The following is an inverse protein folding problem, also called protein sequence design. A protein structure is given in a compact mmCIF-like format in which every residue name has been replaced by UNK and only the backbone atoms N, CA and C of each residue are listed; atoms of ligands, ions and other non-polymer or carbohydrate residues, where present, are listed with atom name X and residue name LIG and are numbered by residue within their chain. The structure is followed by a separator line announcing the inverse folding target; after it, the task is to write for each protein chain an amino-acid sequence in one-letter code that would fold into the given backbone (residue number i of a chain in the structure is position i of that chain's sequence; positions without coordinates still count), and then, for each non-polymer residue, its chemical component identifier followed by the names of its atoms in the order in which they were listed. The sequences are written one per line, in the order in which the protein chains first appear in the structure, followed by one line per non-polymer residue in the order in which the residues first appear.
data_IF_002569377276
#
_entry.id   IF_002569377276
#
_cell.length_a   1.000
_cell.length_b   1.000
_cell.length_c   1.000
_cell.angle_alpha   90.00
_cell.angle_beta   90.00
_cell.angle_gamma   90.00
#
_symmetry.space_group_name_H-M   'P 1'
#
loop_
_entity.id
_entity.type
_entity.pdbx_description
1 polymer ?
#
# COMPACT_ATOMS: atom_id res chain seq x y z
N UNK A 1 -1.61 -6.60 6.09
CA UNK A 1 0.08 -7.63 6.51
C UNK A 1 -0.20 -8.40 5.80
N UNK A 2 -1.39 -9.50 6.30
CA UNK A 2 -1.35 -10.92 5.55
C UNK A 2 -1.39 -11.08 4.17
N UNK A 3 -1.94 -10.40 3.64
CA UNK A 3 -1.79 -10.42 1.83
C UNK A 3 -0.57 -9.75 1.24
N UNK A 4 0.60 -9.04 2.29
CA UNK A 4 1.96 -8.68 1.36
C UNK A 4 2.28 -9.84 1.91
N UNK A 5 2.05 -10.47 2.69
CA UNK A 5 3.57 -11.46 2.92
C UNK A 5 2.94 -12.82 2.27
N UNK A 6 1.47 -12.83 1.93
CA UNK A 6 1.61 -14.12 1.25
C UNK A 6 1.33 -14.00 -0.01
N UNK A 7 1.23 -13.10 -0.98
CA UNK A 7 1.94 -12.28 -2.06
C UNK A 7 3.28 -12.80 -2.47
N UNK A 8 4.47 -12.31 -1.42
CA UNK A 8 5.69 -12.43 -1.28
C UNK A 8 6.21 -14.39 -1.38
N UNK A 9 5.00 -14.90 -0.40
CA UNK A 9 5.29 -16.28 -0.42
C UNK A 9 5.03 -16.27 -1.82
N UNK A 10 3.90 -16.64 -2.50
CA UNK A 10 3.23 -16.73 -3.56
C UNK A 10 4.16 -16.52 -4.76
N UNK A 11 4.56 -15.58 -5.11
CA UNK A 11 6.27 -15.19 -5.55
C UNK A 11 7.29 -15.60 -5.82
N UNK A 12 7.66 -15.99 -4.23
CA UNK A 12 9.29 -17.03 -4.21
C UNK A 12 8.22 -18.27 -4.59
N UNK A 13 7.32 -19.19 -4.46
CA UNK A 13 6.95 -19.78 -5.26
C UNK A 13 6.99 -20.42 -6.79
N UNK A 14 6.30 -18.99 -7.39
CA UNK A 14 6.50 -19.10 -8.46
C UNK A 14 7.67 -18.88 -9.35
N UNK A 15 8.69 -18.59 -8.72
CA UNK A 15 9.55 -17.93 -8.99
C UNK A 15 10.90 -19.67 -8.90
N UNK A 16 10.47 -20.73 -8.16
CA UNK A 16 11.11 -21.62 -7.80
C UNK A 16 10.10 -22.89 -8.69
N UNK A 17 8.70 -22.11 -8.82
CA UNK A 17 8.30 -23.44 -9.97
C UNK A 17 8.57 -22.93 -11.47
N UNK A 18 8.65 -22.08 -12.03
CA UNK A 18 8.90 -21.50 -13.29
C UNK A 18 10.37 -22.03 -13.46
N UNK A 19 11.74 -21.83 -12.60
CA UNK A 19 12.94 -22.75 -12.63
C UNK A 19 12.70 -23.97 -12.45
N UNK A 20 12.11 -24.34 -12.00
CA UNK A 20 11.92 -26.16 -12.31
C UNK A 20 10.82 -26.59 -13.42
N UNK A 21 10.43 -25.99 -13.97
CA UNK A 21 9.11 -26.44 -15.52
C UNK A 21 10.29 -27.17 -16.46
N UNK A 22 11.35 -26.92 -16.68
CA UNK A 22 12.56 -27.59 -17.90
C UNK A 22 12.28 -28.89 -17.28
N UNK A 23 12.85 -28.83 -15.44
CA UNK A 23 13.06 -30.49 -15.00
C UNK A 23 11.86 -30.76 -15.01
N UNK A 24 10.67 -30.82 -14.10
CA UNK A 24 9.64 -31.50 -13.96
C UNK A 24 8.55 -30.43 -14.32
N UNK A 25 7.29 -31.55 -15.42
CA UNK A 25 6.44 -30.51 -15.85
C UNK A 25 5.36 -30.68 -15.06
N UNK A 26 5.49 -31.30 -14.03
CA UNK A 26 4.17 -31.32 -13.01
C UNK A 26 4.73 -29.83 -12.12
N UNK A 27 5.41 -29.02 -12.78
CA UNK A 27 5.72 -27.84 -11.71
C UNK A 27 4.70 -26.90 -12.32
N UNK A 28 3.72 -26.75 -13.43
CA UNK A 28 3.23 -26.22 -14.22
C UNK A 28 1.82 -25.94 -13.07
N UNK A 29 1.27 -27.25 -12.74
CA UNK A 29 0.44 -27.13 -11.78
C UNK A 29 0.49 -26.02 -10.34
N UNK A 30 1.41 -26.61 -9.77
CA UNK A 30 2.36 -25.89 -8.77
C UNK A 30 2.42 -23.87 -8.98
N UNK A 31 2.93 -23.90 -10.50
CA UNK A 31 2.48 -22.50 -11.08
C UNK A 31 1.16 -21.84 -11.11
N UNK A 32 0.52 -22.65 -11.51
CA UNK A 32 -0.99 -22.19 -11.29
C UNK A 32 -1.94 -21.94 -10.25
N UNK A 33 -1.19 -23.03 -9.40
CA UNK A 33 -2.01 -22.80 -7.91
C UNK A 33 -0.85 -21.32 -7.42
N UNK A 34 0.44 -21.24 -7.96
CA UNK A 34 0.91 -19.97 -6.71
C UNK A 34 0.44 -18.65 -7.29
N UNK A 35 -0.09 -18.61 -8.77
CA UNK A 35 -0.88 -17.45 -9.43
C UNK A 35 -2.19 -17.04 -8.80
N UNK A 36 -3.02 -18.64 -8.27
CA UNK A 36 -4.20 -18.27 -7.35
C UNK A 36 -4.03 -17.63 -5.94
N UNK A 37 -2.90 -18.24 -5.76
CA UNK A 37 -2.81 -17.93 -4.01
C UNK A 37 -2.59 -16.37 -4.21
N UNK A 38 -1.07 -15.78 -4.93
CA UNK A 38 -1.16 -14.53 -5.31
C UNK A 38 -2.04 -13.72 -5.76
N UNK A 39 -2.60 -14.35 -6.44
CA UNK A 39 -4.34 -12.96 -6.62
C UNK A 39 -5.23 -13.08 -5.04
N UNK A 40 -5.51 -14.36 -4.79
CA UNK A 40 -6.43 -13.97 -3.48
C UNK A 40 -5.60 -13.45 -2.55
N UNK A 41 -4.19 -13.21 -2.26
CA UNK A 41 -3.72 -12.73 -1.39
C UNK A 41 -3.65 -10.86 -1.75
N UNK A 42 -3.74 -10.69 -2.99
CA UNK A 42 -3.96 -9.62 -3.31
C UNK A 42 -5.26 -8.68 -2.97
N UNK A 43 -6.21 -9.46 -3.54
CA UNK A 43 -7.51 -9.33 -2.97
C UNK A 43 -8.00 -8.91 -1.53
N UNK A 44 -6.89 -9.70 -0.76
CA UNK A 44 -7.38 -9.73 0.97
C UNK A 44 -6.59 -8.49 1.06
N UNK A 45 -5.57 -7.85 0.81
CA UNK A 45 -4.83 -6.66 1.10
C UNK A 45 -4.87 -5.62 0.06
N UNK A 46 -3.54 -5.75 -0.28
CA UNK A 46 -3.14 -4.36 -1.42
C UNK A 46 -4.10 -3.78 -2.61
N UNK A 47 -5.31 -5.08 -2.91
CA UNK A 47 -6.49 -4.85 -3.99
C UNK A 47 -7.54 -3.41 -3.46
N UNK A 48 -8.09 -3.97 -2.08
CA UNK A 48 -9.52 -2.80 -1.95
C UNK A 48 -8.40 -1.92 -0.92
N UNK A 49 -7.55 -2.01 -0.34
CA UNK A 49 -6.96 -1.36 0.91
C UNK A 49 -6.63 0.65 1.03
N UNK A 50 -6.09 0.36 -0.25
CA UNK A 50 -5.84 2.03 -0.82
C UNK A 50 -7.22 2.68 -1.13
N UNK A 51 -7.85 1.68 -1.68
CA UNK A 51 -8.94 2.57 -2.43
C UNK A 51 -9.73 2.88 -1.23
N UNK A 52 -10.06 2.53 0.07
CA UNK A 52 -10.79 2.17 0.75
C UNK A 52 -9.95 3.59 1.98
N UNK A 53 -8.98 3.11 2.48
CA UNK A 53 -7.86 4.47 3.13
C UNK A 53 -8.27 5.86 2.69
N UNK A 54 -8.11 6.09 1.37
CA UNK A 54 -8.38 7.31 0.46
C UNK A 54 -9.54 7.89 1.03
N UNK A 55 -10.73 6.98 0.77
CA UNK A 55 -11.91 7.14 1.01
C UNK A 55 -11.91 8.08 2.43
N UNK A 56 -11.69 7.03 3.48
CA UNK A 56 -11.33 7.48 5.42
C UNK A 56 -10.78 8.36 5.70
N UNK A 57 -9.63 8.88 5.09
CA UNK A 57 -8.70 9.45 5.51
C UNK A 57 -9.31 11.22 5.21
N UNK A 58 -9.65 11.16 4.16
CA UNK A 58 -10.60 12.72 3.59
C UNK A 58 -11.92 12.97 3.59
N UNK A 59 -12.05 14.15 4.38
CA UNK A 59 -13.52 14.78 4.33
C UNK A 59 -14.06 14.62 2.64
N UNK A 60 -15.24 14.86 2.97
CA UNK A 60 -15.80 14.81 1.75
C UNK A 60 -15.69 15.87 0.68
N UNK A 61 -14.99 16.92 1.21
CA UNK A 61 -14.66 18.17 0.59
C UNK A 61 -13.10 17.95 -0.61
N UNK A 62 -12.41 17.53 -0.27
CA UNK A 62 -10.94 16.87 -0.74
C UNK A 62 -11.32 15.27 -1.10
N UNK A 63 -11.84 15.01 -0.56
CA UNK A 63 -11.81 13.57 -1.14
C UNK A 63 -12.07 13.24 -2.96
N UNK A 64 -12.63 13.82 -3.84
CA UNK A 64 -12.55 13.81 -5.05
C UNK A 64 -11.02 13.92 -5.56
N UNK A 65 -10.35 14.74 -5.19
CA UNK A 65 -8.90 15.27 -5.42
C UNK A 65 -8.00 14.52 -5.17
N UNK A 66 -8.34 13.60 -4.11
CA UNK A 66 -7.39 13.06 -3.39
C UNK A 66 -7.35 11.20 -4.01
N UNK A 67 -8.87 10.92 -4.30
CA UNK A 67 -8.84 9.81 -4.98
C UNK A 67 -8.11 10.07 -6.50
N UNK A 68 -8.32 11.00 -7.63
CA UNK A 68 -8.01 11.23 -8.40
C UNK A 68 -6.31 10.88 -8.66
N UNK A 69 -5.43 11.99 -7.61
CA UNK A 69 -4.36 11.70 -7.43
C UNK A 69 -3.74 9.94 -7.20
N UNK A 70 -4.95 9.59 -6.07
CA UNK A 70 -4.60 8.11 -5.81
C UNK A 70 -4.17 7.39 -6.75
N UNK A 71 -5.31 7.22 -7.70
CA UNK A 71 -5.77 6.70 -9.02
C UNK A 71 -4.77 6.90 -10.22
N UNK A 72 -4.16 8.17 -10.40
CA UNK A 72 -3.06 8.65 -11.51
C UNK A 72 -2.10 7.18 -11.08
N UNK A 73 -1.70 7.90 -9.37
CA UNK A 73 -0.59 7.26 -8.82
C UNK A 73 -0.57 5.44 -9.54
N UNK A 74 -1.78 5.06 -9.03
CA UNK A 74 -1.84 3.87 -9.51
C UNK A 74 -2.00 3.33 -11.21
N UNK A 75 -2.57 3.94 -12.06
CA UNK A 75 -2.36 3.88 -13.45
C UNK A 75 -1.29 4.07 -13.97
N UNK A 76 -0.33 4.80 -13.14
CA UNK A 76 1.40 5.55 -13.84
C UNK A 76 1.88 4.55 -13.06
N UNK A 77 2.13 3.67 -11.61
CA UNK A 77 2.65 2.26 -11.52
C UNK A 77 2.31 1.19 -12.50
N UNK A 78 0.97 0.83 -12.50
CA UNK A 78 0.78 -0.30 -13.92
C UNK A 78 1.48 0.56 -14.84
N UNK A 79 1.42 1.84 -15.46
CA UNK A 79 2.32 1.42 -17.17
C UNK A 79 3.71 1.61 -16.47
N UNK A 80 4.66 1.80 -15.77
CA UNK A 80 6.38 1.73 -15.54
C UNK A 80 5.87 0.17 -15.19
N UNK A 81 5.61 -0.55 -14.73
CA UNK A 81 5.26 -2.12 -14.99
C UNK A 81 4.99 -2.57 -15.64
N UNK A 82 4.02 -2.32 -16.43
CA UNK A 82 4.33 -3.09 -18.12
C UNK A 82 4.94 -2.90 -18.73
N UNK A 83 5.19 -1.76 -19.17
CA UNK A 83 6.68 -1.46 -20.01
C UNK A 83 7.83 -1.99 -19.39
N UNK A 84 8.29 -2.30 -18.29
CA UNK A 84 9.58 -2.34 -17.35
C UNK A 84 9.47 -3.84 -16.99
N UNK A 85 7.89 -4.74 -17.13
CA UNK A 85 8.21 -6.07 -16.90
C UNK A 85 8.68 -6.93 -18.32
N UNK A 86 10.00 -6.92 -18.65
CA UNK A 86 10.71 -7.94 -19.21
C UNK A 86 11.40 -8.94 -19.11
N UNK A 87 9.44 -9.97 -18.59
CA UNK A 87 10.25 -11.59 -18.85
C UNK A 87 11.01 -11.94 -19.53
N UNK A 88 11.60 -11.27 -21.20
CA UNK A 88 12.27 -12.01 -22.07
C UNK A 88 13.29 -11.95 -21.49
N UNK A 89 14.11 -10.74 -20.43
CA UNK A 89 15.24 -10.79 -20.21
C UNK A 89 15.69 -11.16 -18.60
N UNK A 90 14.55 -11.02 -18.39
CA UNK A 90 15.19 -11.65 -16.50
C UNK A 90 14.55 -13.28 -16.55
N UNK A 91 13.84 -14.00 -17.37
CA UNK A 91 13.06 -15.15 -17.10
C UNK A 91 12.15 -15.10 -15.76
N UNK A 92 11.94 -16.22 -14.88
CA UNK A 92 11.55 -16.46 -13.71
C UNK A 92 12.16 -15.49 -12.27
N UNK A 93 13.38 -15.23 -12.60
CA UNK A 93 13.93 -14.04 -12.06
C UNK A 93 13.16 -12.80 -11.57
N UNK A 94 12.31 -12.02 -12.87
CA UNK A 94 11.68 -10.91 -12.60
C UNK A 94 10.95 -11.10 -10.94
N UNK A 95 10.64 -12.04 -10.63
CA UNK A 95 9.46 -12.39 -9.57
C UNK A 95 9.95 -11.93 -8.16
N UNK A 96 11.23 -11.97 -8.51
CA UNK A 96 12.54 -11.39 -7.20
C UNK A 96 11.95 -9.97 -7.01
N UNK A 97 11.86 -9.30 -8.19
CA UNK A 97 12.04 -7.90 -8.25
C UNK A 97 10.64 -7.46 -7.26
N UNK A 98 9.80 -8.24 -7.65
CA UNK A 98 8.48 -7.75 -7.15
C UNK A 98 8.04 -8.02 -5.77
N UNK A 99 8.60 -9.49 -5.10
CA UNK A 99 9.43 -9.91 -3.41
C UNK A 99 9.97 -8.92 -2.58
N UNK A 100 10.93 -8.08 -3.61
CA UNK A 100 11.67 -6.84 -3.19
C UNK A 100 10.78 -5.32 -3.00
N UNK A 101 10.16 -5.06 -3.49
CA UNK A 101 8.88 -4.35 -3.36
C UNK A 101 7.81 -4.63 -2.25
N UNK A 102 7.74 -6.19 -2.83
CA UNK A 102 6.51 -6.34 -1.65
C UNK A 102 6.70 -6.51 -0.24
N UNK A 103 8.25 -6.56 0.17
CA UNK A 103 8.92 -6.51 1.21
C UNK A 103 9.32 -5.20 1.77
N UNK A 104 9.58 -4.05 1.11
CA UNK A 104 9.80 -2.49 1.14
C UNK A 104 8.56 -2.30 1.33
N UNK A 105 7.27 -2.69 0.69
CA UNK A 105 5.91 -2.07 1.06
C UNK A 105 5.36 -2.96 2.52
N UNK A 106 5.79 -3.89 2.63
CA UNK A 106 5.27 -4.38 3.93
C UNK A 106 5.54 -3.74 5.35
N UNK A 107 7.03 -3.20 5.17
CA UNK A 107 7.75 -2.71 6.26
C UNK A 107 7.41 -1.06 5.93
N UNK A 108 7.49 -0.85 4.97
CA UNK A 108 6.42 0.86 5.11
C UNK A 108 5.20 0.71 6.05
N UNK A 109 4.85 -0.43 5.30
CA UNK A 109 2.90 -0.68 5.55
C UNK A 109 3.22 -0.55 7.47
N UNK A 110 4.07 -1.85 7.97
CA UNK A 110 3.99 -1.87 8.97
C UNK A 110 4.43 -0.50 10.23
N UNK A 111 5.17 0.45 9.41
CA UNK A 111 5.99 1.48 10.36
C UNK A 111 4.99 2.75 10.04
N UNK A 112 4.63 2.94 9.18
CA UNK A 112 4.00 4.06 8.31
C UNK A 112 2.65 4.13 8.48
N UNK A 113 1.72 3.31 8.31
CA UNK A 113 0.49 3.14 7.99
C UNK A 113 -0.26 2.32 9.44
N UNK A 114 -0.65 3.94 10.48
CA UNK A 114 -1.29 3.51 11.45
C UNK A 114 -2.33 2.51 11.15
N UNK A 115 -2.63 1.40 12.06
CA UNK A 115 -3.60 0.67 11.97
C UNK A 115 -5.13 1.43 12.28
N UNK A 116 -5.86 2.08 11.28
CA UNK A 116 -7.35 2.31 11.32
C UNK A 116 -8.16 1.45 11.54
N UNK A 117 -7.90 0.08 11.60
CA UNK A 117 -8.91 -0.72 12.15
C UNK A 117 -9.35 -1.08 13.62
N UNK A 118 -10.76 -0.42 13.71
CA UNK A 118 -11.20 -0.25 14.74
C UNK A 118 -11.01 0.86 15.42
N UNK A 119 -10.79 2.16 14.94
CA UNK A 119 -10.76 3.59 15.26
C UNK A 119 -12.15 4.75 15.04
N UNK A 120 -12.54 5.76 15.58
CA UNK A 120 -13.58 5.83 14.94
C UNK A 120 -12.68 7.26 14.02
N UNK A 121 -13.47 7.94 12.50
CA UNK A 121 -12.83 9.05 11.99
C UNK A 121 -12.43 10.01 12.91
N UNK A 122 -13.18 10.71 13.89
CA UNK A 122 -13.03 11.80 14.97
C UNK A 122 -11.46 11.49 15.53
N UNK A 123 -10.59 9.85 15.76
CA UNK A 123 -9.36 9.76 16.77
C UNK A 123 -8.48 9.78 15.46
N UNK A 124 -8.47 9.27 14.39
CA UNK A 124 -7.68 9.58 13.08
C UNK A 124 -7.48 10.99 12.79
N UNK A 125 -8.71 11.66 12.38
CA UNK A 125 -8.51 12.78 12.78
C UNK A 125 -7.61 14.10 13.66
N UNK A 126 -7.89 13.69 14.69
CA UNK A 126 -7.12 14.33 15.80
C UNK A 126 -5.97 13.52 15.52
N UNK A 127 -5.42 12.89 15.73
CA UNK A 127 -4.09 12.62 15.90
C UNK A 127 -3.07 13.16 14.35
N UNK A 128 -3.94 13.33 13.09
CA UNK A 128 -3.71 14.18 12.60
C UNK A 128 -3.40 16.21 12.36
N UNK A 129 -4.16 16.24 13.42
CA UNK A 129 -4.30 17.40 14.06
C UNK A 129 -3.42 18.23 14.79
N UNK A 130 -2.67 17.33 15.95
CA UNK A 130 -1.99 17.64 16.98
C UNK A 130 -0.61 18.32 17.03
N UNK A 131 -0.60 18.77 15.46
CA UNK A 131 0.80 19.26 15.40
C UNK A 131 0.43 21.11 15.37
N UNK A 132 -0.97 21.69 15.30
CA UNK A 132 -0.98 22.80 15.51
C UNK A 132 -2.25 23.31 16.52
N UNK A 133 -1.77 23.99 17.27
CA UNK A 133 -2.72 24.92 18.27
C UNK A 133 -3.47 25.59 17.26
N UNK A 134 -5.14 25.56 17.56
CA UNK A 134 -6.05 26.39 17.67
C UNK A 134 -5.52 27.91 16.98
N UNK A 135 -5.48 28.51 16.39
CA UNK A 135 -4.66 29.96 16.09
C UNK A 135 -5.99 31.11 17.06
N UNK A 136 -7.02 30.62 17.56
CA UNK A 136 -7.84 30.92 18.74
C UNK A 136 -7.27 31.09 19.90
N UNK A 137 -6.63 30.40 20.28
CA UNK A 137 -5.59 29.65 21.55
C UNK A 137 -4.42 30.95 21.72
N UNK A 138 -3.47 31.21 20.65
CA UNK A 138 -2.27 32.08 19.77
C UNK A 138 -3.30 33.63 20.19
N UNK A 139 -4.34 33.92 19.20
CA UNK A 139 -5.23 35.25 19.62
C UNK A 139 -5.45 35.84 20.86
N UNK A 140 -6.03 35.02 21.93
CA UNK A 140 -6.62 35.00 23.53
C UNK A 140 -4.89 35.05 24.51
N UNK A 141 -3.93 34.28 23.93
CA UNK A 141 -2.38 34.63 24.78
C UNK A 141 -2.03 35.86 24.29
N UNK A 142 -1.70 36.10 23.13
CA UNK A 142 -1.68 37.46 22.80
C UNK A 142 -2.36 38.71 23.39
N UNK A 143 -3.63 38.60 23.13
CA UNK A 143 -4.60 39.60 23.72
C UNK A 143 -4.03 39.65 25.45
N UNK A 144 -3.96 38.59 25.90
CA UNK A 144 -3.51 38.65 27.63
C UNK A 144 -2.47 39.27 27.92
N UNK A 145 -1.39 39.04 27.45
CA UNK A 145 0.00 39.75 27.20
C UNK A 145 -0.12 41.14 27.05
N UNK A 146 -0.81 41.83 25.84
CA UNK A 146 -1.02 42.94 25.91
C UNK A 146 -1.83 44.15 26.69
N UNK A 147 -2.21 43.17 27.91
CA UNK A 147 -3.40 44.22 28.64
C UNK A 147 -2.81 44.33 29.85
N UNK A 148 -1.27 43.82 30.65
CA UNK A 148 -0.43 43.59 31.36
C UNK A 148 0.87 45.06 31.65
N UNK A 149 0.69 45.69 30.41
CA UNK A 149 1.72 46.59 30.21
C UNK A 149 0.46 48.10 30.31
#
# INVERSE_FOLDING_TARGET
LVGLLGMAGSALLMTIALNLLEQLEWMSYISIIAIFCFVAFFEIGPGPIPWFIVAELFSQGPRPSAMAVAGFSNWTANFIVGMGFQYQLCGPYVFIIFIVFLLFFFGFTYFKVPETKGRTFDEIAAGFRSEKPPAEELNSLGAGADSEL
#
